data_IF_366032149867
#
_entry.id   IF_366032149867
#
_cell.length_a   1.000
_cell.length_b   1.000
_cell.length_c   1.000
_cell.angle_alpha   90.00
_cell.angle_beta   90.00
_cell.angle_gamma   90.00
#
_symmetry.space_group_name_H-M   'P 1'
#
loop_
_entity.id
_entity.type
_entity.pdbx_description
1 polymer ?
#
# COMPACT_ATOMS: atom_id res chain seq x y z
N UNK A 1 -21.16 -20.14 -19.13
CA UNK A 1 -21.00 -18.86 -19.09
C UNK A 1 -21.47 -17.86 -19.60
N UNK A 2 -22.90 -16.96 -19.39
CA UNK A 2 -23.59 -16.36 -20.72
C UNK A 2 -23.08 -15.54 -20.73
N UNK A 3 -23.53 -14.94 -22.01
CA UNK A 3 -22.24 -13.98 -23.17
C UNK A 3 -22.88 -12.73 -22.64
N UNK A 4 -22.09 -11.60 -22.61
CA UNK A 4 -22.10 -10.02 -22.58
C UNK A 4 -23.25 -9.86 -23.12
N UNK A 5 -23.73 -10.24 -24.32
CA UNK A 5 -24.86 -9.94 -24.94
C UNK A 5 -26.48 -10.32 -24.06
N UNK A 6 -26.18 -11.80 -23.61
CA UNK A 6 -27.38 -12.49 -22.62
C UNK A 6 -27.68 -11.46 -21.23
N UNK A 7 -26.63 -11.04 -21.02
CA UNK A 7 -26.49 -10.26 -19.67
C UNK A 7 -27.20 -8.94 -19.89
N UNK A 8 -26.82 -8.29 -20.62
CA UNK A 8 -27.16 -7.03 -21.12
C UNK A 8 -28.74 -7.27 -21.72
N UNK A 9 -29.03 -7.98 -22.52
CA UNK A 9 -30.83 -8.55 -22.66
C UNK A 9 -30.92 -8.83 -21.43
N UNK A 10 -30.78 -9.66 -20.58
CA UNK A 10 -30.88 -9.49 -18.81
C UNK A 10 -31.35 -7.97 -18.70
N UNK A 11 -30.53 -7.15 -18.92
CA UNK A 11 -30.61 -5.42 -18.12
C UNK A 11 -31.96 -5.08 -18.70
N UNK A 12 -32.07 -5.39 -20.04
CA UNK A 12 -32.95 -4.71 -20.60
C UNK A 12 -34.31 -5.06 -20.75
N UNK A 13 -34.53 -6.39 -20.20
CA UNK A 13 -36.23 -7.36 -20.01
C UNK A 13 -36.70 -6.37 -18.40
N UNK A 14 -35.26 -6.39 -17.42
CA UNK A 14 -35.57 -6.54 -16.53
C UNK A 14 -36.27 -4.42 -16.21
N UNK A 15 -35.13 -3.71 -16.86
CA UNK A 15 -35.82 -2.39 -16.98
C UNK A 15 -36.99 -2.00 -17.57
N UNK A 16 -37.34 -2.84 -18.63
CA UNK A 16 -39.19 -2.73 -19.07
C UNK A 16 -40.01 -2.97 -17.83
N UNK A 17 -39.53 -4.34 -17.04
CA UNK A 17 -40.45 -4.99 -16.20
C UNK A 17 -40.84 -3.60 -15.31
N UNK A 18 -39.69 -2.67 -14.47
CA UNK A 18 -39.67 -1.76 -13.94
C UNK A 18 -40.39 -0.66 -14.09
N UNK A 19 -40.30 -0.34 -15.73
CA UNK A 19 -41.20 0.70 -16.16
C UNK A 19 -42.52 0.52 -16.10
N UNK A 20 -43.27 -0.78 -15.23
CA UNK A 20 -44.54 -0.84 -15.38
C UNK A 20 -45.07 -1.10 -13.82
N UNK A 21 -43.81 -1.23 -12.96
CA UNK A 21 -43.98 -1.23 -11.69
C UNK A 21 -44.30 -0.05 -10.44
N UNK A 22 -44.72 -0.38 -9.26
CA UNK A 22 -45.87 0.74 -8.73
C UNK A 22 -43.99 1.35 -8.18
N UNK A 23 -44.42 2.76 -8.02
CA UNK A 23 -43.23 3.25 -7.32
C UNK A 23 -43.68 3.94 -6.09
N UNK A 24 -42.54 4.05 -4.97
CA UNK A 24 -41.45 3.73 -5.47
C UNK A 24 -41.24 2.13 -5.40
N UNK A 25 -40.34 1.55 -6.16
CA UNK A 25 -40.04 -0.08 -6.30
C UNK A 25 -38.67 -0.55 -5.74
N UNK A 26 -39.12 -0.91 -4.61
CA UNK A 26 -38.21 -1.55 -3.70
C UNK A 26 -38.41 -3.58 -3.92
N UNK A 27 -37.41 -3.95 -3.72
CA UNK A 27 -37.34 -5.59 -3.63
C UNK A 27 -37.83 -5.84 -2.38
N UNK A 28 -38.61 -6.33 -2.16
CA UNK A 28 -39.24 -7.21 -0.86
C UNK A 28 -37.52 -7.54 -0.52
N UNK A 29 -37.19 -8.76 -1.05
CA UNK A 29 -35.58 -9.67 -1.02
C UNK A 29 -34.39 -8.50 -0.99
N UNK A 30 -34.54 -7.30 -1.52
CA UNK A 30 -33.27 -6.88 -1.49
C UNK A 30 -33.11 -6.79 0.28
N UNK A 31 -31.63 -6.74 0.69
CA UNK A 31 -30.89 -6.27 2.28
C UNK A 31 -30.60 -4.72 2.21
N UNK A 32 -30.96 -3.83 0.68
CA UNK A 32 -30.66 -2.45 0.57
C UNK A 32 -32.29 -2.40 0.89
N UNK A 33 -32.53 -1.08 1.69
CA UNK A 33 -34.02 -0.33 2.01
C UNK A 33 -33.96 0.97 1.18
N UNK A 34 -33.70 1.10 0.15
CA UNK A 34 -34.01 2.25 -0.88
C UNK A 34 -33.61 1.96 -1.98
N UNK A 35 -34.32 2.51 -2.97
CA UNK A 35 -34.04 2.69 -4.84
C UNK A 35 -33.18 2.09 -5.16
N UNK A 36 -32.17 0.99 -5.89
CA UNK A 36 -30.93 1.65 -6.65
C UNK A 36 -31.39 2.53 -7.34
N UNK A 37 -30.06 3.11 -7.66
CA UNK A 37 -30.11 4.16 -9.15
C UNK A 37 -28.67 4.25 -9.47
N UNK A 38 -28.79 4.33 -11.26
CA UNK A 38 -27.70 4.56 -11.79
C UNK A 38 -27.57 5.80 -12.30
N UNK A 39 -26.80 6.89 -12.60
CA UNK A 39 -26.55 8.17 -12.57
C UNK A 39 -26.83 8.22 -14.33
N UNK A 40 -27.52 9.26 -15.04
CA UNK A 40 -27.16 9.68 -16.62
C UNK A 40 -26.51 10.51 -16.86
N UNK A 41 -25.38 11.30 -15.72
CA UNK A 41 -24.43 12.22 -16.00
C UNK A 41 -24.86 13.42 -16.16
N UNK A 42 -26.81 13.94 -16.34
CA UNK A 42 -26.65 15.37 -16.31
C UNK A 42 -27.91 15.71 -15.05
N UNK A 43 -27.67 15.05 -14.06
CA UNK A 43 -28.38 14.96 -12.64
C UNK A 43 -29.67 13.75 -12.67
N UNK A 44 -29.83 13.49 -13.88
CA UNK A 44 -31.25 12.29 -13.86
C UNK A 44 -30.29 10.94 -13.45
N UNK A 45 -31.41 9.92 -13.06
CA UNK A 45 -31.06 8.65 -12.41
C UNK A 45 -32.57 7.85 -12.98
N UNK A 46 -31.83 6.48 -13.58
CA UNK A 46 -32.26 5.38 -13.66
C UNK A 46 -32.35 4.31 -12.64
N UNK A 47 -33.98 4.27 -12.41
CA UNK A 47 -33.97 3.01 -10.96
C UNK A 47 -33.68 1.76 -11.40
N UNK A 48 -33.00 0.82 -10.81
CA UNK A 48 -32.72 -0.45 -11.12
C UNK A 48 -33.01 -1.32 -10.10
N UNK A 49 -32.79 -2.72 -10.13
CA UNK A 49 -33.23 -3.60 -9.46
C UNK A 49 -31.52 -4.20 -8.92
N UNK A 50 -32.07 -5.30 -7.90
CA UNK A 50 -30.93 -5.92 -7.49
C UNK A 50 -30.07 -6.94 -8.88
N UNK A 51 -30.89 -7.48 -9.79
CA UNK A 51 -31.03 -8.33 -10.84
C UNK A 51 -30.24 -7.48 -12.02
N UNK A 52 -30.50 -6.12 -12.15
CA UNK A 52 -29.83 -5.19 -13.18
C UNK A 52 -28.51 -4.97 -12.36
N UNK A 53 -28.17 -4.74 -11.61
CA UNK A 53 -26.65 -4.82 -10.50
C UNK A 53 -25.56 -5.94 -10.97
N UNK A 54 -26.45 -7.13 -10.60
CA UNK A 54 -25.94 -8.41 -10.44
C UNK A 54 -25.49 -8.71 -12.08
N UNK A 55 -26.16 -8.36 -13.12
CA UNK A 55 -25.90 -8.34 -14.50
C UNK A 55 -24.68 -7.43 -14.64
N UNK A 56 -24.96 -6.42 -14.87
CA UNK A 56 -24.26 -4.99 -14.88
C UNK A 56 -22.49 -5.62 -14.02
N UNK A 57 -22.53 -6.27 -12.95
CA UNK A 57 -21.20 -6.64 -12.00
C UNK A 57 -20.93 -7.80 -13.46
N UNK A 58 -21.48 -8.66 -13.58
CA UNK A 58 -21.13 -9.54 -14.53
C UNK A 58 -20.37 -9.43 -15.92
N UNK A 59 -20.95 -8.47 -16.31
CA UNK A 59 -20.41 -7.81 -17.62
C UNK A 59 -19.46 -7.44 -17.27
N UNK A 60 -19.00 -6.42 -15.91
CA UNK A 60 -17.59 -6.03 -15.51
C UNK A 60 -16.79 -6.88 -15.44
N UNK A 61 -16.82 -7.78 -15.02
CA UNK A 61 -16.20 -9.07 -14.68
C UNK A 61 -15.63 -9.97 -15.83
N UNK A 62 -16.52 -10.01 -16.79
CA UNK A 62 -15.89 -10.44 -18.44
C UNK A 62 -15.26 -9.55 -18.91
N UNK A 63 -15.35 -8.16 -19.01
CA UNK A 63 -15.15 -7.02 -19.89
C UNK A 63 -13.81 -7.47 -19.29
N UNK A 64 -13.32 -7.53 -17.83
CA UNK A 64 -11.88 -6.69 -17.27
C UNK A 64 -10.96 -8.54 -17.31
N UNK A 65 -11.89 -9.72 -17.31
CA UNK A 65 -11.59 -10.91 -18.13
C UNK A 65 -10.78 -10.92 -19.50
N UNK A 66 -11.34 -10.30 -20.54
CA UNK A 66 -11.13 -10.81 -21.32
C UNK A 66 -10.10 -9.72 -21.94
N UNK A 67 -9.41 -8.82 -20.95
CA UNK A 67 -8.08 -7.72 -20.98
C UNK A 67 -7.01 -7.93 -19.86
N UNK A 68 -6.48 -9.11 -19.73
CA UNK A 68 -5.58 -9.15 -18.43
C UNK A 68 -4.63 -8.34 -18.57
N UNK A 69 -4.40 -7.04 -19.07
CA UNK A 69 -3.83 -5.55 -18.96
C UNK A 69 -4.39 -5.12 -17.69
N UNK A 70 -5.38 -5.46 -17.93
CA UNK A 70 -6.41 -4.16 -17.29
C UNK A 70 -6.50 -4.35 -15.47
N UNK A 71 -6.35 -5.89 -15.32
CA UNK A 71 -5.90 -6.60 -14.17
C UNK A 71 -4.81 -5.85 -12.71
N UNK A 72 -3.97 -5.20 -13.75
CA UNK A 72 -2.68 -4.77 -13.18
C UNK A 72 -3.06 -3.36 -13.03
N UNK A 73 -4.10 -2.64 -13.49
CA UNK A 73 -4.07 -1.26 -13.44
C UNK A 73 -5.42 -0.71 -12.61
N UNK A 74 -6.46 -1.66 -12.13
CA UNK A 74 -7.60 -1.54 -11.45
C UNK A 74 -7.66 -2.24 -10.38
N UNK A 75 -8.41 -1.94 -9.48
CA UNK A 75 -9.02 -2.57 -8.16
C UNK A 75 -10.61 -3.27 -9.06
N UNK A 76 -10.82 -4.32 -8.61
CA UNK A 76 -12.03 -4.91 -9.12
C UNK A 76 -13.60 -3.96 -8.55
N UNK A 77 -13.21 -3.49 -7.55
CA UNK A 77 -14.81 -2.38 -7.16
C UNK A 77 -14.64 -1.08 -8.17
N UNK A 78 -13.67 -0.43 -8.28
CA UNK A 78 -13.37 0.79 -9.41
C UNK A 78 -13.39 0.35 -11.02
N UNK A 79 -12.86 -0.85 -11.54
CA UNK A 79 -13.69 -1.20 -12.27
C UNK A 79 -15.28 -1.36 -12.38
N UNK A 80 -15.85 -2.02 -11.41
CA UNK A 80 -17.28 -2.52 -11.58
C UNK A 80 -17.81 -1.10 -11.37
N UNK A 81 -17.57 -0.38 -10.50
CA UNK A 81 -18.08 0.96 -10.02
C UNK A 81 -17.79 2.27 -11.19
N UNK A 82 -16.87 1.76 -12.55
CA UNK A 82 -16.86 2.78 -13.69
C UNK A 82 -17.72 1.93 -14.58
N UNK A 83 -17.67 0.58 -14.77
CA UNK A 83 -18.37 -0.08 -15.77
C UNK A 83 -20.08 0.33 -15.73
N UNK A 84 -19.94 0.25 -14.12
CA UNK A 84 -21.80 0.77 -13.96
C UNK A 84 -22.42 2.05 -14.20
N UNK A 85 -21.29 2.94 -14.27
CA UNK A 85 -21.61 4.38 -14.47
C UNK A 85 -21.46 4.82 -15.96
N UNK A 86 -20.91 3.82 -16.50
CA UNK A 86 -21.19 3.87 -18.22
C UNK A 86 -22.27 3.52 -18.56
N UNK A 87 -23.25 2.63 -17.47
CA UNK A 87 -24.39 1.79 -18.70
C UNK A 87 -26.03 2.87 -17.81
N UNK A 88 -25.36 3.98 -17.40
CA UNK A 88 -26.51 4.97 -17.35
C UNK A 88 -27.20 5.83 -18.77
N UNK A 89 -25.53 6.53 -19.01
CA UNK A 89 -26.12 7.38 -20.45
C UNK A 89 -26.37 6.46 -21.51
N UNK A 90 -25.64 5.07 -21.32
CA UNK A 90 -26.49 3.95 -22.35
C UNK A 90 -27.29 3.93 -22.60
N UNK A 91 -27.96 3.41 -21.29
CA UNK A 91 -29.57 2.96 -21.02
C UNK A 91 -30.22 4.27 -21.60
N UNK A 92 -30.08 5.56 -21.10
CA UNK A 92 -30.73 6.44 -21.27
C UNK A 92 -31.04 7.01 -23.33
N UNK A 93 -30.04 6.68 -23.65
CA UNK A 93 -29.79 7.19 -25.41
C UNK A 93 -30.77 5.32 -26.13
N UNK A 94 -31.15 4.56 -25.45
CA UNK A 94 -31.88 3.79 -26.11
C UNK A 94 -33.35 4.01 -26.26
N UNK A 95 -34.23 3.55 -26.98
CA UNK A 95 -35.63 3.91 -27.28
C UNK A 95 -36.10 1.58 -26.60
N UNK A 96 -37.04 2.27 -25.62
CA UNK A 96 -37.22 0.48 -25.03
C UNK A 96 -38.33 -0.14 -26.03
N UNK A 97 -38.84 0.64 -26.67
CA UNK A 97 -40.05 -0.02 -28.02
C UNK A 97 -39.16 -0.72 -28.88
N UNK A 98 -37.76 -0.66 -29.05
CA UNK A 98 -36.83 -1.51 -30.41
C UNK A 98 -36.53 -2.69 -29.75
N UNK A 99 -35.87 -3.48 -30.64
CA UNK A 99 -36.11 -5.10 -29.77
C UNK A 99 -35.16 -4.95 -28.73
N UNK A 100 -34.83 -5.94 -28.56
CA UNK A 100 -34.32 -5.82 -27.30
C UNK A 100 -32.68 -6.35 -27.42
N UNK A 101 -32.43 -7.20 -28.83
CA UNK A 101 -31.08 -7.47 -29.44
C UNK A 101 -29.96 -6.52 -29.99
N UNK A 102 -31.47 -5.97 -30.65
CA UNK A 102 -30.72 -4.27 -31.01
C UNK A 102 -30.22 -3.44 -30.21
N UNK A 103 -30.70 -3.16 -29.55
CA UNK A 103 -30.91 -2.16 -27.31
C UNK A 103 -29.53 -2.84 -27.36
N UNK A 104 -29.42 -4.32 -27.11
CA UNK A 104 -28.04 -4.76 -26.35
C UNK A 104 -26.93 -4.61 -26.89
N UNK A 105 -27.14 -4.66 -28.20
CA UNK A 105 -25.84 -4.10 -28.74
C UNK A 105 -24.97 -2.83 -28.85
N UNK A 106 -26.67 -1.55 -28.60
CA UNK A 106 -26.45 -0.36 -28.90
C UNK A 106 -25.38 -0.14 -27.46
N UNK A 107 -26.16 -0.65 -26.33
CA UNK A 107 -25.78 -0.43 -25.22
C UNK A 107 -24.19 -0.84 -25.35
N UNK A 108 -24.13 -2.02 -25.20
CA UNK A 108 -22.79 -2.61 -25.23
C UNK A 108 -21.65 -1.78 -26.10
N UNK A 109 -21.99 -1.47 -27.40
CA UNK A 109 -20.98 -0.33 -27.56
C UNK A 109 -21.28 1.14 -27.11
N UNK A 110 -21.62 1.61 -26.57
CA UNK A 110 -21.92 2.74 -26.09
C UNK A 110 -20.59 2.53 -24.96
N UNK A 111 -21.32 1.41 -23.76
CA UNK A 111 -20.67 1.18 -22.82
C UNK A 111 -19.40 0.64 -22.52
N UNK A 112 -18.56 -0.08 -23.76
CA UNK A 112 -17.49 -0.13 -24.58
C UNK A 112 -16.66 1.28 -24.93
N UNK A 113 -17.27 1.94 -25.37
CA UNK A 113 -16.79 3.10 -25.95
C UNK A 113 -16.47 3.95 -24.90
N UNK A 114 -17.29 4.12 -23.91
CA UNK A 114 -17.59 4.75 -22.58
C UNK A 114 -15.95 4.32 -21.73
N UNK A 115 -16.34 2.99 -21.20
CA UNK A 115 -14.54 2.32 -20.75
C UNK A 115 -13.54 2.41 -21.68
N UNK A 116 -13.48 2.34 -22.67
CA UNK A 116 -12.34 2.52 -23.31
C UNK A 116 -11.49 3.99 -23.74
N UNK A 117 -12.31 5.36 -23.48
CA UNK A 117 -11.99 6.56 -23.21
C UNK A 117 -11.66 7.05 -21.64
N UNK A 118 -12.34 6.67 -20.73
CA UNK A 118 -12.25 5.98 -19.11
C UNK A 118 -10.51 5.37 -19.08
N UNK A 119 -10.03 4.34 -19.82
CA UNK A 119 -9.10 4.12 -19.69
C UNK A 119 -8.01 4.76 -20.11
N UNK A 120 -8.11 5.38 -21.40
CA UNK A 120 -7.10 6.45 -22.25
C UNK A 120 -6.70 7.43 -20.91
N UNK A 121 -7.74 7.97 -20.27
CA UNK A 121 -7.37 9.03 -19.08
C UNK A 121 -6.44 8.91 -17.92
N UNK A 122 -6.12 7.65 -18.20
CA UNK A 122 -4.95 7.24 -17.09
C UNK A 122 -3.51 7.58 -17.13
N UNK A 123 -3.27 9.40 -16.99
CA UNK A 123 -1.95 10.26 -17.23
C UNK A 123 -1.53 9.64 -15.92
N UNK A 124 -0.10 9.90 -15.73
CA UNK A 124 0.59 10.05 -14.18
C UNK A 124 0.02 11.13 -13.43
N UNK A 125 -0.19 10.28 -12.17
CA UNK A 125 -0.47 10.73 -10.80
C UNK A 125 0.68 10.60 -9.72
N UNK A 126 0.88 12.00 -8.79
CA UNK A 126 1.58 12.25 -7.93
C UNK A 126 0.38 11.93 -6.44
N UNK A 127 1.03 10.75 -6.03
CA UNK A 127 0.16 10.30 -4.69
C UNK A 127 0.82 10.87 -3.22
N UNK A 128 0.57 12.10 -2.34
CA UNK A 128 1.27 12.59 -1.42
C UNK A 128 0.80 11.92 -0.03
N UNK A 129 2.00 11.72 1.20
CA UNK A 129 1.53 11.54 2.08
C UNK A 129 2.41 12.31 3.57
N UNK A 130 1.97 13.42 4.19
CA UNK A 130 3.10 13.55 5.61
C UNK A 130 3.26 12.46 6.13
N UNK A 131 4.61 12.87 5.90
CA UNK A 131 5.24 11.64 7.17
C UNK A 131 6.40 12.33 8.08
N UNK A 132 6.66 11.24 9.27
CA UNK A 132 8.19 11.50 9.62
C UNK A 132 9.03 10.77 8.64
N UNK A 133 10.09 11.73 9.30
CA UNK A 133 11.76 10.73 8.43
C UNK A 133 12.59 11.20 9.48
N UNK A 134 13.21 12.21 9.45
CA UNK A 134 14.18 12.36 10.51
C UNK A 134 13.98 13.20 11.77
N UNK A 135 14.44 13.29 12.70
CA UNK A 135 14.80 14.23 14.07
C UNK A 135 14.78 16.17 13.17
N UNK A 136 15.57 16.16 12.38
CA UNK A 136 15.74 17.14 11.55
C UNK A 136 14.84 17.37 10.40
N UNK A 137 14.96 19.14 10.00
CA UNK A 137 14.27 19.04 8.82
C UNK A 137 15.32 20.14 7.77
N UNK A 138 16.39 19.56 7.74
CA UNK A 138 17.56 20.20 7.08
C UNK A 138 18.14 19.13 6.33
N UNK A 139 17.67 17.99 5.64
CA UNK A 139 17.85 17.23 4.86
C UNK A 139 16.99 17.72 3.74
N UNK A 140 17.82 17.94 2.73
CA UNK A 140 17.60 18.07 1.25
C UNK A 140 16.59 16.99 0.54
N UNK A 141 15.85 17.67 -0.23
CA UNK A 141 15.15 16.79 -1.36
C UNK A 141 15.82 15.44 -1.95
N UNK A 142 15.41 14.28 -2.04
CA UNK A 142 16.00 13.17 -2.18
C UNK A 142 14.99 12.34 -2.87
N UNK A 143 15.51 11.39 -3.69
CA UNK A 143 14.41 10.13 -4.09
C UNK A 143 14.66 8.34 -4.65
N UNK A 144 13.80 7.52 -4.00
CA UNK A 144 14.37 6.45 -3.97
C UNK A 144 13.94 5.52 -5.34
N UNK A 145 13.61 5.66 -6.46
CA UNK A 145 12.66 5.15 -7.40
C UNK A 145 12.09 6.04 -7.62
N UNK A 146 10.50 6.23 -7.55
CA UNK A 146 9.30 6.00 -7.88
C UNK A 146 9.38 7.27 -6.49
N UNK A 147 9.80 6.87 -5.53
CA UNK A 147 9.28 7.78 -4.30
C UNK A 147 10.28 9.04 -4.01
N UNK A 148 9.63 10.08 -3.77
CA UNK A 148 10.27 11.11 -3.78
C UNK A 148 9.82 11.79 -2.12
N UNK A 149 11.06 12.47 -1.54
CA UNK A 149 11.04 12.90 0.22
C UNK A 149 11.39 14.16 0.01
N UNK A 150 10.47 15.27 0.79
CA UNK A 150 10.83 16.69 0.53
C UNK A 150 10.57 17.43 1.84
N UNK A 151 11.03 18.31 2.30
CA UNK A 151 10.70 19.40 3.49
C UNK A 151 9.36 19.54 2.99
N UNK A 152 8.25 19.58 3.88
CA UNK A 152 7.06 20.42 3.57
C UNK A 152 6.73 21.52 3.08
N UNK A 153 8.08 22.53 3.35
CA UNK A 153 7.66 23.77 2.53
C UNK A 153 8.32 23.67 1.18
N UNK A 154 9.39 22.97 0.95
CA UNK A 154 9.68 22.79 -0.32
C UNK A 154 9.13 21.95 -1.39
N UNK A 155 8.47 21.07 -0.70
CA UNK A 155 7.22 20.52 -1.30
C UNK A 155 6.34 21.44 -2.09
N UNK A 156 5.73 22.18 -0.67
CA UNK A 156 4.27 23.23 -1.21
C UNK A 156 4.83 24.29 -2.24
N UNK A 157 6.17 24.40 -2.05
CA UNK A 157 6.51 25.73 -3.43
C UNK A 157 6.59 24.74 -4.74
N UNK A 158 7.11 24.00 -4.83
CA UNK A 158 6.81 23.45 -5.89
C UNK A 158 5.52 23.09 -6.56
N UNK A 159 4.76 22.53 -5.52
CA UNK A 159 3.36 22.42 -6.03
C UNK A 159 2.93 23.53 -6.35
N UNK A 160 3.33 24.90 -5.76
CA UNK A 160 2.67 26.21 -6.60
C UNK A 160 3.40 26.34 -7.71
N UNK A 161 4.73 25.95 -8.00
CA UNK A 161 5.67 26.62 -9.12
C UNK A 161 4.64 25.47 -10.26
N UNK A 162 4.24 24.10 -9.90
CA UNK A 162 3.56 23.28 -10.73
C UNK A 162 2.04 23.90 -11.05
N UNK A 163 1.55 24.76 -10.55
CA UNK A 163 -0.15 25.30 -10.68
C UNK A 163 -0.83 24.44 -10.12
N UNK A 164 -0.60 23.67 -9.27
CA UNK A 164 -1.33 22.32 -8.45
C UNK A 164 -2.26 23.34 -7.54
N UNK A 165 -1.31 24.41 -6.99
CA UNK A 165 -1.67 25.15 -5.67
C UNK A 165 -1.22 26.61 -6.02
N UNK A 166 -2.56 27.10 -5.66
CA UNK A 166 -2.79 28.83 -5.97
C UNK A 166 -1.62 29.18 -5.19
N UNK A 167 -1.07 30.79 -5.26
CA UNK A 167 -0.31 31.46 -4.25
C UNK A 167 -1.10 31.75 -2.97
N UNK A 168 -2.41 32.13 -3.23
CA UNK A 168 -2.72 32.15 -2.10
C UNK A 168 -3.44 30.84 -1.17
N UNK A 169 -3.46 29.95 -1.81
CA UNK A 169 -3.70 28.70 -1.23
C UNK A 169 -2.22 28.50 -0.48
N UNK A 170 -1.50 28.22 -0.95
CA UNK A 170 -0.10 28.44 -0.47
C UNK A 170 0.21 29.06 0.84
N UNK A 171 0.00 30.89 0.72
CA UNK A 171 0.57 31.31 1.81
C UNK A 171 -0.35 30.82 2.95
N UNK A 172 -1.66 30.29 2.45
CA UNK A 172 -2.51 30.14 3.65
C UNK A 172 -2.27 28.54 4.57
N UNK A 173 -1.98 27.63 3.80
CA UNK A 173 -1.63 26.50 4.35
C UNK A 173 -0.12 27.09 4.90
N UNK A 174 0.87 27.83 4.62
CA UNK A 174 1.92 28.16 5.85
C UNK A 174 1.70 28.95 6.54
N UNK A 175 0.75 29.36 7.01
CA UNK A 175 0.20 30.28 8.04
C UNK A 175 -0.62 29.63 8.70
N UNK A 176 -0.92 27.80 8.32
CA UNK A 176 -1.63 26.98 9.02
C UNK A 176 -0.88 25.96 9.97
N UNK A 177 0.38 25.92 9.22
CA UNK A 177 1.57 25.24 9.66
C UNK A 177 2.42 25.85 10.68
N UNK A 178 2.19 27.20 10.48
CA UNK A 178 3.05 27.95 11.56
C UNK A 178 2.24 28.56 12.59
N UNK A 179 1.10 27.45 12.67
CA UNK A 179 0.39 27.56 14.22
C UNK A 179 -0.61 28.43 13.83
N UNK A 180 -1.21 29.54 13.03
CA UNK A 180 -1.74 30.28 12.73
C UNK A 180 -3.45 30.42 12.64
N UNK A 181 -4.11 30.54 13.46
CA UNK A 181 -5.78 30.07 12.72
C UNK A 181 -6.00 30.52 11.50
N UNK A 182 -6.58 30.03 11.07
CA UNK A 182 -7.24 30.21 9.56
C UNK A 182 -8.70 30.76 9.25
N UNK A 183 -9.02 31.59 9.21
CA UNK A 183 -10.45 32.11 8.90
C UNK A 183 -10.90 31.40 7.80
N UNK A 184 -12.00 31.03 7.78
CA UNK A 184 -13.18 30.07 6.96
C UNK A 184 -13.14 30.74 5.66
N UNK A 185 -12.81 29.99 4.91
CA UNK A 185 -12.96 30.62 3.03
C UNK A 185 -14.60 30.28 2.25
N UNK A 186 -14.54 30.69 1.77
CA UNK A 186 -16.16 30.04 0.71
C UNK A 186 -15.47 29.45 0.20
N UNK A 187 -16.71 28.23 0.13
CA UNK A 187 -16.57 26.97 -0.97
C UNK A 187 -16.30 27.32 -2.07
N UNK A 188 -15.01 26.76 -2.63
CA UNK A 188 -14.42 27.06 -4.02
C UNK A 188 -13.11 25.64 -3.89
N UNK A 189 -13.13 25.07 -5.47
CA UNK A 189 -12.09 24.03 -5.68
C UNK A 189 -10.75 24.27 -4.94
N UNK A 190 -10.02 25.77 -4.92
CA UNK A 190 -8.80 25.86 -3.72
C UNK A 190 -9.12 25.65 -2.25
N UNK A 191 -10.48 25.75 -1.83
CA UNK A 191 -10.96 25.67 -0.35
C UNK A 191 -10.61 24.56 -0.20
N UNK A 192 -11.18 23.33 -0.80
CA UNK A 192 -10.72 21.65 -0.39
C UNK A 192 -9.69 21.51 -0.32
N UNK A 193 -8.75 22.06 -1.72
CA UNK A 193 -7.72 21.67 -1.77
C UNK A 193 -6.71 22.23 -0.68
N UNK A 194 -6.61 23.55 0.33
CA UNK A 194 -6.82 23.92 1.23
C UNK A 194 -6.95 22.43 2.18
N UNK A 195 -7.89 22.27 2.68
CA UNK A 195 -8.04 21.81 3.85
C UNK A 195 -7.83 20.26 3.35
N UNK A 196 -7.49 19.69 2.10
CA UNK A 196 -7.47 18.31 1.98
C UNK A 196 -5.94 18.24 2.16
N UNK A 197 -5.31 19.33 1.73
CA UNK A 197 -3.35 19.31 1.95
C UNK A 197 -3.27 18.93 3.51
N UNK A 198 -3.95 20.57 4.45
CA UNK A 198 -3.53 20.41 5.27
C UNK A 198 -4.15 19.20 6.62
N UNK A 199 -4.94 18.36 5.90
CA UNK A 199 -5.26 17.49 6.52
C UNK A 199 -4.55 15.96 6.03
N UNK A 200 -3.61 15.87 5.34
CA UNK A 200 -2.94 14.64 4.33
C UNK A 200 -1.49 14.90 4.86
N UNK A 201 -0.95 16.50 4.82
CA UNK A 201 0.53 16.80 5.53
C UNK A 201 0.02 16.83 6.63
N UNK A 202 -0.60 17.29 7.19
CA UNK A 202 -0.68 17.68 9.03
C UNK A 202 0.09 18.41 9.39
N UNK A 203 0.70 17.92 10.23
CA UNK A 203 1.81 19.02 11.33
C UNK A 203 3.43 17.71 10.81
N UNK A 204 3.33 17.32 10.39
CA UNK A 204 4.66 16.34 9.39
C UNK A 204 5.49 17.07 9.14
N UNK A 205 6.89 17.06 9.14
CA UNK A 205 7.82 17.95 9.03
C UNK A 205 8.07 17.59 6.85
N UNK A 206 7.63 16.36 6.81
CA UNK A 206 7.84 16.13 5.54
C UNK A 206 6.92 15.43 4.75
N UNK A 207 7.03 15.37 3.41
CA UNK A 207 6.16 15.02 2.53
C UNK A 207 6.81 13.91 1.75
N UNK A 208 6.26 12.28 1.84
CA UNK A 208 6.78 11.40 0.53
C UNK A 208 5.11 11.17 -0.76
N UNK A 209 5.77 11.97 -1.83
CA UNK A 209 5.70 11.51 -3.45
C UNK A 209 5.95 10.28 -3.67
N UNK A 210 5.36 9.57 -4.56
CA UNK A 210 4.79 8.39 -4.99
C UNK A 210 4.06 9.04 -6.67
N UNK A 211 4.85 8.48 -7.58
CA UNK A 211 4.52 8.39 -8.99
C UNK A 211 4.41 7.30 -9.20
N UNK A 212 2.49 7.54 -9.72
CA UNK A 212 2.34 6.26 -10.47
C UNK A 212 1.92 6.67 -12.03
N UNK A 213 1.80 5.63 -13.05
CA UNK A 213 1.70 5.86 -14.67
C UNK A 213 0.52 4.95 -14.61
N UNK A 214 -0.47 5.42 -15.51
CA UNK A 214 -1.29 4.54 -15.95
C UNK A 214 -2.21 3.37 -15.23
N UNK A 215 -2.10 4.25 -13.89
CA UNK A 215 -3.08 3.23 -13.13
C UNK A 215 -4.25 4.56 -12.59
N UNK A 216 -5.39 3.51 -12.07
CA UNK A 216 -6.76 4.03 -11.75
C UNK A 216 -6.51 4.83 -10.61
N UNK A 217 -7.36 5.63 -10.25
CA UNK A 217 -7.33 6.45 -9.18
C UNK A 217 -6.65 5.53 -7.61
N UNK A 218 -7.86 4.79 -7.56
CA UNK A 218 -7.92 3.61 -5.91
C UNK A 218 -6.77 2.86 -6.46
N UNK A 219 -6.55 2.20 -7.38
CA UNK A 219 -5.16 1.18 -7.81
C UNK A 219 -4.00 1.92 -7.43
N UNK A 220 -3.98 3.25 -7.48
CA UNK A 220 -2.66 4.05 -7.98
C UNK A 220 -2.28 4.51 -6.53
N UNK A 221 -3.51 4.61 -5.96
CA UNK A 221 -3.43 5.12 -4.09
C UNK A 221 -2.87 4.08 -3.49
N UNK A 222 -3.41 2.71 -3.69
CA UNK A 222 -2.80 1.73 -2.83
C UNK A 222 -1.73 1.37 -3.06
N UNK A 223 -0.79 1.27 -4.08
CA UNK A 223 0.57 1.04 -4.82
C UNK A 223 1.35 2.38 -4.09
N UNK A 224 0.93 3.35 -4.51
CA UNK A 224 1.25 4.58 -4.14
C UNK A 224 1.98 4.25 -2.19
N UNK A 225 0.99 3.73 -1.84
CA UNK A 225 1.05 3.70 -0.27
C UNK A 225 1.63 2.51 0.30
N UNK A 226 1.93 1.22 -0.65
CA UNK A 226 2.54 0.19 0.13
C UNK A 226 3.94 0.55 -0.56
N UNK A 227 3.87 1.32 -1.92
CA UNK A 227 5.60 1.41 -2.03
C UNK A 227 5.92 2.44 -1.37
N UNK A 228 5.37 3.76 -0.78
CA UNK A 228 5.75 4.89 0.77
C UNK A 228 6.40 3.89 1.95
N UNK A 229 5.72 2.69 2.22
CA UNK A 229 5.85 2.21 3.16
C UNK A 229 7.21 1.10 2.85
N UNK A 230 7.48 0.67 1.94
CA UNK A 230 8.68 0.33 1.40
C UNK A 230 9.79 0.73 1.47
N UNK A 231 9.26 2.25 1.19
CA UNK A 231 11.03 3.34 1.42
C UNK A 231 11.14 3.76 1.97
N UNK A 232 10.25 4.17 3.38
CA UNK A 232 10.86 4.05 4.82
C UNK A 232 11.72 2.99 4.96
N UNK A 233 10.74 1.35 5.03
CA UNK A 233 11.39 0.37 5.35
C UNK A 233 12.94 0.23 5.24
N UNK A 234 13.36 0.43 3.92
CA UNK A 234 14.22 0.66 3.51
C UNK A 234 15.54 1.38 4.16
N UNK A 235 14.98 2.79 4.07
CA UNK A 235 15.69 3.61 4.99
C UNK A 235 16.07 3.02 6.07
N UNK A 236 15.18 2.58 6.90
CA UNK A 236 15.68 2.23 7.98
C UNK A 236 16.42 0.85 8.27
N UNK A 237 16.51 0.33 7.52
CA UNK A 237 17.34 -0.63 7.27
C UNK A 237 18.85 -0.23 7.73
N UNK A 238 19.05 1.03 7.52
CA UNK A 238 20.30 1.61 7.66
C UNK A 238 20.81 1.27 9.37
N UNK A 239 19.81 1.52 10.35
CA UNK A 239 19.82 1.40 11.23
C UNK A 239 20.00 0.00 11.87
N UNK A 240 20.37 -0.05 13.27
CA UNK A 240 21.09 -1.21 13.98
C UNK A 240 19.56 -1.97 14.19
N UNK A 241 18.80 -1.53 14.80
CA UNK A 241 17.02 -1.73 15.12
C UNK A 241 16.12 -0.72 14.31
N UNK A 242 15.94 -1.66 12.66
CA UNK A 242 14.99 -0.88 12.05
C UNK A 242 13.57 -0.90 12.73
N UNK A 243 12.84 -1.16 13.74
CA UNK A 243 11.99 -1.56 13.73
C UNK A 243 11.84 -0.10 14.96
N UNK A 244 12.84 0.24 15.59
CA UNK A 244 12.87 1.87 16.96
C UNK A 244 12.78 2.86 16.23
N UNK A 245 13.75 2.41 14.91
CA UNK A 245 13.84 3.40 13.82
C UNK A 245 12.23 4.16 13.25
N UNK A 246 11.62 2.82 12.65
CA UNK A 246 10.15 2.61 12.26
C UNK A 246 9.08 3.68 13.15
N UNK A 247 9.49 2.86 14.59
CA UNK A 247 8.59 3.90 15.75
C UNK A 247 8.75 5.60 14.83
N UNK A 248 9.82 6.40 14.66
CA UNK A 248 9.76 7.42 14.54
C UNK A 248 9.63 7.59 12.91
N UNK A 249 9.86 6.87 12.09
CA UNK A 249 9.63 6.96 10.45
C UNK A 249 8.04 6.44 9.94
N UNK A 250 7.13 7.61 10.02
CA UNK A 250 5.87 7.03 9.70
C UNK A 250 5.54 7.69 8.39
N UNK A 251 4.19 7.26 7.79
CA UNK A 251 3.18 7.98 7.18
C UNK A 251 2.13 8.59 8.18
N UNK A 252 1.72 9.90 8.27
CA UNK A 252 0.59 10.26 9.12
C UNK A 252 -0.75 9.57 8.40
N UNK A 253 -0.99 9.02 7.58
CA UNK A 253 -1.95 7.75 6.89
C UNK A 253 -1.93 6.57 8.27
N UNK A 254 -1.01 6.02 8.03
CA UNK A 254 -1.06 4.80 8.88
C UNK A 254 -0.97 5.02 10.16
N UNK A 255 -0.63 6.18 11.49
CA UNK A 255 -0.64 6.28 12.41
C UNK A 255 -0.70 7.72 13.14
N UNK A 256 -1.60 7.97 14.01
CA UNK A 256 -1.72 9.30 14.55
C UNK A 256 -0.98 8.84 15.84
N UNK A 257 -0.31 9.72 16.75
CA UNK A 257 0.29 9.84 17.53
C UNK A 257 -0.50 10.06 18.78
N UNK A 258 -0.49 8.88 19.63
CA UNK A 258 -1.84 8.77 20.74
C UNK A 258 -1.09 7.71 21.95
N UNK A 259 -1.26 8.31 23.17
CA UNK A 259 -0.83 7.88 24.40
C UNK A 259 -1.86 6.66 24.82
N UNK A 260 -1.02 5.44 25.10
CA UNK A 260 -1.60 4.30 25.52
C UNK A 260 -1.51 4.27 26.91
N UNK A 261 -2.61 3.91 27.72
CA UNK A 261 -2.66 3.78 29.37
C UNK A 261 -3.28 2.62 30.04
N UNK A 262 -2.80 2.32 30.49
CA UNK A 262 -3.11 1.19 31.78
C UNK A 262 -3.17 1.35 32.63
N UNK A 263 -4.18 0.71 33.77
CA UNK A 263 -4.48 0.52 34.88
C UNK A 263 -3.52 -0.12 35.53
N UNK A 264 -3.08 -0.98 36.44
CA UNK A 264 -2.65 -2.05 36.95
C UNK A 264 -3.88 -2.11 38.56
N UNK A 265 -4.50 -2.83 38.94
CA UNK A 265 -4.61 -2.99 40.26
C UNK A 265 -4.20 -4.30 40.94
N UNK A 266 -3.83 -4.04 41.72
CA UNK A 266 -3.27 -4.96 43.21
C UNK A 266 -3.76 -5.16 44.07
N UNK A 267 -4.75 -6.23 44.49
CA UNK A 267 -5.36 -6.35 45.63
C UNK A 267 -4.36 -5.55 46.73
N UNK A 268 -5.32 -4.72 47.64
CA UNK A 268 -4.78 -4.05 49.00
C UNK A 268 -3.85 -2.82 48.72
N UNK A 269 -3.64 -2.58 47.27
CA UNK A 269 -2.20 -1.70 46.86
C UNK A 269 -3.00 -0.56 46.22
N UNK A 270 -2.20 0.34 46.04
CA UNK A 270 -2.61 1.93 45.26
C UNK A 270 -2.84 1.39 43.81
N UNK A 271 -3.51 2.16 42.94
CA UNK A 271 -3.93 1.69 41.67
C UNK A 271 -2.79 2.30 40.69
N UNK A 272 -1.64 1.54 39.87
CA UNK A 272 -0.57 2.39 39.32
C UNK A 272 -0.86 2.22 37.99
N UNK A 273 -0.87 3.41 37.28
CA UNK A 273 -1.22 4.24 36.27
C UNK A 273 0.02 3.94 35.19
N UNK A 274 0.08 3.44 33.92
CA UNK A 274 1.23 3.16 32.99
C UNK A 274 0.73 3.82 31.83
N UNK A 275 1.22 5.01 31.44
CA UNK A 275 1.31 5.65 30.01
C UNK A 275 2.45 5.70 29.22
N UNK A 276 1.98 4.94 27.86
CA UNK A 276 3.23 5.13 26.94
C UNK A 276 2.82 5.54 25.69
N UNK A 277 3.72 5.68 24.33
CA UNK A 277 3.54 6.57 23.48
C UNK A 277 3.21 5.49 22.49
N UNK A 278 2.23 5.80 21.46
CA UNK A 278 2.15 4.48 20.54
C UNK A 278 3.19 4.25 19.42
N UNK A 279 3.87 5.52 18.85
CA UNK A 279 5.11 5.47 18.79
C UNK A 279 6.11 7.16 18.73
N UNK A 280 6.87 7.32 18.14
CA UNK A 280 7.74 8.35 18.81
C UNK A 280 7.42 9.00 17.59
N UNK A 281 7.31 10.50 18.02
CA UNK A 281 7.20 11.96 17.31
C UNK A 281 7.83 12.10 16.09
N UNK A 282 9.30 11.85 15.95
CA UNK A 282 9.99 12.18 15.14
C UNK A 282 10.83 10.61 14.63
N UNK A 283 11.76 10.96 13.63
CA UNK A 283 12.63 9.91 13.18
C UNK A 283 13.90 9.60 13.68
N UNK A 284 14.72 9.09 13.65
CA UNK A 284 16.09 8.86 14.34
C UNK A 284 17.25 10.78 13.51
N UNK A 285 17.32 11.04 15.00
CA UNK A 285 18.41 12.38 14.67
C UNK A 285 19.74 12.12 13.62
N UNK A 286 20.14 12.77 12.86
CA UNK A 286 20.97 13.12 12.04
C UNK A 286 21.42 14.57 11.69
N UNK A 287 22.92 14.47 11.88
CA UNK A 287 23.90 15.91 11.80
C UNK A 287 23.47 16.50 10.33
N UNK A 288 23.49 17.30 9.90
CA UNK A 288 23.43 18.30 8.71
C UNK A 288 24.60 17.24 7.62
N UNK A 289 23.93 17.04 6.45
CA UNK A 289 25.39 16.27 5.60
C UNK A 289 24.99 14.68 5.50
N UNK A 290 24.99 14.01 6.72
CA UNK A 290 25.07 12.79 7.15
C UNK A 290 23.92 11.94 6.58
N UNK A 291 23.12 12.52 6.34
CA UNK A 291 21.64 11.88 5.29
C UNK A 291 22.26 11.52 4.05
N UNK A 292 22.65 12.34 3.23
CA UNK A 292 23.25 12.47 2.07
C UNK A 292 25.18 11.85 1.59
N UNK A 293 25.49 11.63 2.65
CA UNK A 293 26.56 10.79 3.28
C UNK A 293 25.99 9.38 2.93
N UNK A 294 25.41 8.69 4.01
CA UNK A 294 24.62 7.43 3.74
C UNK A 294 24.21 6.95 2.49
N UNK A 295 23.00 7.80 1.92
CA UNK A 295 22.89 7.76 0.88
C UNK A 295 23.85 7.57 -0.48
N UNK A 296 24.89 8.36 -0.67
CA UNK A 296 26.09 8.13 -1.30
C UNK A 296 26.35 6.71 -1.27
N UNK A 297 26.95 6.74 0.33
CA UNK A 297 27.38 5.12 0.40
C UNK A 297 26.95 4.18 -0.06
N UNK A 298 25.68 4.01 0.21
CA UNK A 298 24.44 2.87 0.14
C UNK A 298 23.62 3.23 -1.06
N UNK A 299 24.49 3.65 -2.30
CA UNK A 299 24.04 4.21 -3.53
C UNK A 299 23.54 2.75 -4.47
N UNK A 300 24.50 1.62 -4.22
CA UNK A 300 24.14 0.80 -4.82
C UNK A 300 22.89 0.15 -4.30
N UNK A 301 22.64 -0.17 -3.03
CA UNK A 301 21.80 -0.66 -1.94
C UNK A 301 20.26 0.31 -2.79
N UNK A 302 20.47 1.53 -2.36
CA UNK A 302 19.30 2.30 -3.00
C UNK A 302 19.04 2.18 -4.71
N UNK A 303 19.92 1.94 -5.50
CA UNK A 303 19.34 1.76 -6.77
C UNK A 303 18.59 0.30 -6.69
N UNK A 304 19.05 -0.84 -5.85
CA UNK A 304 18.15 -2.04 -6.32
C UNK A 304 16.91 -1.74 -5.54
N UNK A 305 17.10 -0.92 -4.37
CA UNK A 305 15.90 -0.85 -3.41
C UNK A 305 14.78 0.60 -4.70
N UNK A 306 15.10 0.87 -5.23
CA UNK A 306 14.33 1.99 -6.95
C UNK A 306 13.89 1.08 -7.93
N UNK A 307 14.32 -0.06 -8.15
CA UNK A 307 13.96 -1.15 -9.49
C UNK A 307 12.64 -1.91 -8.37
N UNK A 308 13.44 -2.17 -6.81
CA UNK A 308 12.43 -3.38 -6.05
C UNK A 308 10.97 -2.32 -5.89
N UNK A 309 11.24 -0.84 -5.79
CA UNK A 309 10.12 0.19 -5.83
C UNK A 309 9.11 0.26 -6.60
N UNK A 310 9.86 0.20 -7.69
CA UNK A 310 9.20 0.40 -9.57
C UNK A 310 8.27 -0.68 -9.94
N UNK A 311 9.39 -1.99 -9.67
CA UNK A 311 8.09 -3.21 -9.88
C UNK A 311 6.59 -3.11 -9.24
N UNK A 312 6.67 -2.70 -7.76
CA UNK A 312 5.42 -2.97 -6.59
C UNK A 312 4.78 -1.82 -7.34
N UNK A 313 4.68 -0.80 -8.35
CA UNK A 313 4.21 -0.01 -8.80
C UNK A 313 3.62 -0.51 -10.19
N UNK A 314 4.15 -1.16 -11.03
CA UNK A 314 4.23 -1.53 -12.48
C UNK A 314 5.15 -2.86 -12.56
N UNK A 315 4.29 -3.92 -12.00
CA UNK A 315 4.99 -5.48 -12.09
C UNK A 315 5.38 -5.89 -13.91
N UNK A 316 4.95 -4.78 -14.60
CA UNK A 316 5.38 -4.91 -15.97
C UNK A 316 6.26 -4.27 -16.67
N UNK A 317 7.34 -3.14 -15.71
CA UNK A 317 8.60 -2.53 -16.05
C UNK A 317 9.67 -3.47 -15.46
N UNK A 318 9.82 -4.36 -15.03
CA UNK A 318 10.43 -5.48 -13.96
C UNK A 318 10.93 -6.77 -15.24
N UNK A 319 10.04 -6.56 -16.56
CA UNK A 319 9.83 -8.04 -16.69
C UNK A 319 11.43 -8.85 -17.12
N UNK A 320 12.26 -8.24 -17.27
CA UNK A 320 13.91 -8.97 -17.49
C UNK A 320 13.90 -10.00 -16.46
N UNK A 321 13.55 -8.93 -14.88
CA UNK A 321 14.40 -10.27 -13.53
C UNK A 321 13.09 -10.00 -12.18
N UNK A 322 11.81 -10.08 -13.38
CA UNK A 322 10.67 -10.19 -12.42
C UNK A 322 10.70 -10.80 -11.21
N UNK A 323 11.50 -11.88 -11.02
CA UNK A 323 10.97 -13.56 -10.09
C UNK A 323 12.14 -12.61 -8.80
N UNK A 324 13.33 -12.07 -9.24
CA UNK A 324 14.23 -11.34 -7.86
C UNK A 324 13.38 -9.95 -7.64
N UNK A 325 12.63 -9.79 -8.79
CA UNK A 325 12.32 -8.47 -8.06
C UNK A 325 10.89 -8.39 -6.91
N UNK A 326 10.00 -9.28 -7.43
CA UNK A 326 9.38 -10.15 -7.01
C UNK A 326 9.41 -10.59 -5.46
N UNK A 327 10.56 -11.57 -5.10
CA UNK A 327 11.32 -11.92 -4.15
C UNK A 327 11.54 -10.99 -3.22
N UNK A 328 12.38 -10.27 -3.93
CA UNK A 328 13.03 -8.81 -2.66
C UNK A 328 11.75 -8.04 -2.21
N UNK A 329 10.32 -7.79 -2.97
CA UNK A 329 9.41 -6.57 -2.71
C UNK A 329 8.93 -7.74 -1.81
N UNK A 330 8.47 -8.76 -1.70
CA UNK A 330 7.87 -9.96 -0.61
C UNK A 330 8.71 -9.76 0.77
N UNK A 331 9.86 -9.92 0.37
CA UNK A 331 10.93 -9.97 1.86
C UNK A 331 10.77 -8.68 2.40
N UNK A 332 10.50 -7.87 1.81
CA UNK A 332 10.54 -6.05 2.01
C UNK A 332 9.54 -6.14 2.88
N UNK A 333 8.50 -6.20 2.53
CA UNK A 333 6.98 -5.96 2.95
C UNK A 333 6.69 -6.72 4.16
N UNK A 334 7.26 -7.75 4.18
CA UNK A 334 7.35 -8.71 5.52
C UNK A 334 7.64 -7.59 6.84
N UNK A 335 9.12 -7.66 6.33
CA UNK A 335 10.15 -7.09 6.64
C UNK A 335 9.31 -5.32 7.84
N UNK A 336 8.64 -4.65 7.09
CA UNK A 336 7.62 -2.75 7.07
C UNK A 336 7.07 -4.22 7.82
N UNK A 337 6.05 -4.65 7.67
CA UNK A 337 4.94 -5.44 8.72
C UNK A 337 5.47 -5.93 10.07
N UNK A 338 6.41 -6.57 9.70
CA UNK A 338 7.54 -7.45 11.05
C UNK A 338 7.81 -6.01 12.05
N UNK A 339 8.24 -4.87 11.66
CA UNK A 339 9.34 -3.77 12.51
C UNK A 339 7.48 -3.17 13.43
N UNK A 340 6.77 -3.20 12.30
CA UNK A 340 5.65 -2.68 13.00
C UNK A 340 4.48 -3.30 14.08
N UNK A 341 5.02 -4.41 14.12
CA UNK A 341 4.20 -5.38 14.80
C UNK A 341 4.22 -5.39 16.34
N UNK A 342 3.37 -5.29 17.25
CA UNK A 342 2.92 -5.02 18.59
C UNK A 342 3.33 -6.47 19.07
N UNK A 343 2.71 -7.20 18.39
CA UNK A 343 2.63 -8.70 18.77
C UNK A 343 4.42 -9.68 19.01
N UNK A 344 4.80 -9.75 20.14
CA UNK A 344 6.25 -9.97 19.87
C UNK A 344 6.49 -11.32 18.51
N UNK A 345 5.92 -12.60 18.76
CA UNK A 345 5.76 -13.89 18.27
C UNK A 345 4.79 -13.34 16.85
N UNK A 346 4.66 -12.91 16.68
CA UNK A 346 3.59 -12.24 14.82
C UNK A 346 4.86 -11.10 14.48
N UNK A 347 5.45 -10.57 15.37
CA UNK A 347 6.67 -10.24 14.42
C UNK A 347 7.87 -11.46 14.15
N UNK A 348 8.19 -12.33 15.15
CA UNK A 348 8.51 -13.40 14.58
C UNK A 348 8.58 -14.19 13.69
N UNK A 349 7.33 -14.20 13.39
CA UNK A 349 6.07 -15.12 12.21
C UNK A 349 6.51 -13.74 11.05
N UNK A 350 6.81 -12.72 11.04
CA UNK A 350 6.95 -11.74 9.85
C UNK A 350 8.20 -11.46 9.08
N UNK A 351 9.38 -11.70 10.11
CA UNK A 351 10.76 -11.50 10.32
C UNK A 351 11.00 -12.75 9.60
N UNK A 352 10.60 -14.06 9.97
CA UNK A 352 11.07 -15.46 9.14
C UNK A 352 10.04 -15.54 7.74
N UNK A 353 9.20 -14.68 7.61
CA UNK A 353 8.42 -14.37 6.81
C UNK A 353 9.20 -14.06 5.58
N UNK A 354 9.90 -13.11 5.69
CA UNK A 354 11.41 -12.20 5.22
C UNK A 354 12.18 -12.97 4.56
N UNK A 355 12.96 -13.94 5.50
CA UNK A 355 13.95 -14.60 5.56
C UNK A 355 13.06 -15.92 4.24
N UNK A 356 12.31 -16.03 5.05
CA UNK A 356 11.55 -17.80 4.26
C UNK A 356 11.52 -17.22 2.28
N UNK A 357 11.00 -15.81 2.13
CA UNK A 357 11.06 -15.12 1.02
C UNK A 357 12.12 -14.82 0.25
N UNK A 358 13.52 -14.76 0.90
CA UNK A 358 14.69 -14.33 0.39
C UNK A 358 15.57 -15.82 0.00
N UNK A 359 14.90 -16.92 0.82
CA UNK A 359 15.35 -18.50 0.75
C UNK A 359 14.33 -19.16 -0.28
N UNK A 360 13.70 -18.58 -1.13
CA UNK A 360 12.59 -19.08 -1.60
C UNK A 360 11.97 -19.91 -1.16
N UNK A 361 10.88 -20.05 -0.04
CA UNK A 361 10.13 -20.89 0.21
C UNK A 361 11.13 -22.13 1.24
N UNK A 362 12.63 -22.09 1.29
CA UNK A 362 13.26 -22.99 1.74
C UNK A 362 13.15 -23.83 3.14
N UNK A 363 12.49 -22.59 3.78
CA UNK A 363 12.64 -23.13 5.10
C UNK A 363 13.46 -22.99 6.19
N UNK A 364 13.96 -23.74 7.18
CA UNK A 364 14.81 -23.44 8.52
C UNK A 364 16.44 -23.97 7.30
N UNK A 365 16.27 -24.75 6.81
CA UNK A 365 17.22 -25.57 5.39
C UNK A 365 17.70 -24.15 4.80
N UNK A 366 16.73 -23.58 4.28
CA UNK A 366 17.08 -22.48 3.05
C UNK A 366 17.60 -21.24 3.51
N UNK A 367 17.11 -21.07 4.64
CA UNK A 367 17.05 -19.51 5.63
C UNK A 367 18.76 -19.88 6.27
N UNK A 368 19.11 -21.33 6.95
CA UNK A 368 20.88 -20.97 7.07
C UNK A 368 21.60 -21.48 5.73
N UNK A 369 21.15 -21.69 4.60
CA UNK A 369 22.05 -21.42 3.26
C UNK A 369 22.23 -20.05 3.20
N UNK A 370 21.17 -19.09 2.77
CA UNK A 370 20.64 -17.90 2.52
C UNK A 370 21.91 -16.80 3.87
N UNK A 371 21.74 -17.06 5.07
CA UNK A 371 22.60 -16.52 5.96
C UNK A 371 24.36 -17.05 6.17
N UNK A 372 24.74 -18.07 5.63
CA UNK A 372 25.72 -18.67 5.11
C UNK A 372 26.34 -17.81 3.72
N UNK A 373 25.46 -17.89 3.03
CA UNK A 373 26.02 -17.39 1.72
C UNK A 373 26.18 -15.96 1.73
N UNK A 374 25.34 -14.87 2.12
CA UNK A 374 24.99 -13.43 2.59
C UNK A 374 26.06 -12.74 3.91
N UNK A 375 25.94 -13.84 4.52
CA UNK A 375 26.58 -13.23 5.85
C UNK A 375 27.82 -13.81 6.56
N UNK A 376 27.70 -15.03 5.51
CA UNK A 376 29.01 -15.81 5.98
C UNK A 376 29.44 -16.66 7.13
N UNK A 377 28.30 -17.12 7.91
CA UNK A 377 27.91 -17.46 9.38
C UNK A 377 28.02 -18.71 8.96
N UNK A 378 28.52 -20.17 9.79
CA UNK A 378 28.58 -21.17 9.26
C UNK A 378 27.72 -22.01 10.28
N UNK A 379 26.91 -23.04 10.18
CA UNK A 379 25.33 -23.25 10.91
C UNK A 379 25.99 -23.82 12.16
N UNK A 380 27.65 -23.93 12.23
CA UNK A 380 27.71 -24.73 14.03
C UNK A 380 28.39 -23.41 14.50
N UNK A 381 28.72 -22.63 13.81
CA UNK A 381 29.72 -21.41 14.65
C UNK A 381 28.67 -20.82 15.89
N UNK A 382 28.77 -20.98 17.23
CA UNK A 382 28.25 -19.36 17.61
C UNK A 382 28.11 -18.42 17.49
N UNK A 383 26.49 -17.21 17.14
CA UNK A 383 26.38 -16.41 16.49
C UNK A 383 26.85 -15.24 17.24
N UNK A 384 27.50 -15.42 18.62
CA UNK A 384 27.81 -14.20 19.23
C UNK A 384 28.70 -15.03 20.76
N UNK A 385 29.64 -14.96 21.65
CA UNK A 385 30.40 -15.26 22.51
C UNK A 385 29.20 -15.95 23.63
N UNK A 386 29.28 -17.02 23.83
CA UNK A 386 28.65 -17.86 24.48
C UNK A 386 26.73 -18.20 24.44
N UNK A 387 26.59 -18.01 23.18
CA UNK A 387 25.52 -17.92 22.17
C UNK A 387 25.20 -18.93 21.60
N UNK A 388 23.76 -19.21 20.99
CA UNK A 388 23.30 -20.48 20.56
C UNK A 388 24.28 -20.00 19.16
N UNK A 389 24.13 -21.56 18.57
CA UNK A 389 24.94 -22.02 17.08
C UNK A 389 23.62 -21.36 15.81
N UNK A 390 24.49 -20.77 15.04
CA UNK A 390 23.30 -20.61 13.69
C UNK A 390 22.56 -21.37 13.24
N UNK A 391 22.43 -22.87 13.49
CA UNK A 391 21.80 -23.66 13.62
C UNK A 391 20.69 -23.58 14.84
N UNK A 392 20.86 -23.57 15.95
CA UNK A 392 19.68 -23.45 17.20
C UNK A 392 19.05 -22.22 16.99
N UNK A 393 19.60 -21.11 16.56
CA UNK A 393 19.16 -19.67 16.71
C UNK A 393 17.75 -20.01 15.43
N UNK A 394 18.52 -20.43 14.35
CA UNK A 394 17.31 -20.14 13.31
C UNK A 394 16.60 -21.54 12.77
N UNK A 395 16.39 -22.73 14.07
CA UNK A 395 15.42 -23.63 14.10
C UNK A 395 14.37 -23.16 15.79
N UNK A 396 15.01 -22.10 16.36
CA UNK A 396 14.30 -21.63 17.04
C UNK A 396 13.19 -20.57 16.89
N UNK A 397 13.95 -19.54 15.30
CA UNK A 397 13.18 -18.86 14.75
C UNK A 397 11.65 -19.53 13.75
N UNK A 398 12.72 -20.52 13.41
CA UNK A 398 11.64 -20.78 12.03
C UNK A 398 10.49 -22.12 12.72
N UNK A 399 11.04 -23.11 13.45
CA UNK A 399 10.09 -24.01 14.42
C UNK A 399 9.06 -23.58 15.05
N UNK A 400 9.70 -23.64 16.59
CA UNK A 400 9.05 -22.61 17.79
C UNK A 400 8.77 -21.59 17.62
N UNK A 401 8.59 -20.77 16.62
CA UNK A 401 8.60 -19.08 16.65
C UNK A 401 7.60 -18.74 15.48
N UNK A 402 8.08 -19.66 14.39
CA UNK A 402 6.86 -19.49 13.44
C UNK A 402 6.30 -20.43 13.13
N UNK A 403 6.37 -21.52 13.11
CA UNK A 403 5.62 -22.87 12.48
C UNK A 403 4.73 -23.69 13.47
N UNK A 404 5.04 -23.43 14.84
CA UNK A 404 4.05 -23.93 15.69
C UNK A 404 3.07 -22.62 15.47
N UNK A 405 3.53 -21.85 15.76
CA UNK A 405 2.47 -20.51 16.22
C UNK A 405 1.60 -20.56 15.29
N UNK A 406 1.74 -20.58 13.80
CA UNK A 406 0.86 -20.79 12.52
C UNK A 406 -0.24 -21.57 12.96
N UNK A 407 0.23 -22.92 13.28
CA UNK A 407 -0.15 -24.52 13.51
C UNK A 407 -0.57 -24.72 14.79
N UNK A 408 -0.81 -23.39 15.35
CA UNK A 408 -1.46 -23.22 16.76
C UNK A 408 -1.06 -25.19 18.13
N UNK A 409 0.19 -25.17 17.28
CA UNK A 409 0.72 -26.30 18.34
C UNK A 409 1.99 -25.70 19.02
N UNK A 410 1.95 -24.02 19.39
CA UNK A 410 3.17 -23.16 20.16
C UNK A 410 2.73 -23.75 21.37
N UNK A 411 3.24 -24.44 22.29
CA UNK A 411 2.71 -24.50 24.18
C UNK A 411 4.10 -23.48 24.42
N UNK A 412 4.38 -22.77 24.00
CA UNK A 412 5.67 -21.70 24.12
C UNK A 412 4.83 -20.09 24.09
N UNK A 413 3.31 -20.06 24.09
CA UNK A 413 2.35 -18.74 23.33
C UNK A 413 3.39 -17.66 24.74
N UNK A 414 3.06 -17.93 25.96
CA UNK A 414 3.39 -17.09 27.06
C UNK A 414 4.56 -16.86 27.10
N UNK A 415 5.80 -17.35 26.70
CA UNK A 415 7.02 -17.00 27.00
C UNK A 415 7.57 -15.99 26.75
N UNK A 416 9.14 -15.54 27.43
CA UNK A 416 9.52 -14.30 26.68
C UNK A 416 9.84 -14.25 25.47
N UNK A 417 9.43 -13.63 24.45
CA UNK A 417 9.97 -14.04 23.29
C UNK A 417 11.08 -12.67 22.96
N UNK A 418 10.95 -11.89 23.57
CA UNK A 418 11.91 -10.47 22.85
C UNK A 418 13.14 -10.59 22.31
N UNK A 419 14.09 -11.64 23.23
CA UNK A 419 15.10 -11.82 22.58
C UNK A 419 15.16 -12.24 20.63
N UNK A 420 14.16 -13.37 20.75
CA UNK A 420 14.48 -14.08 19.86
C UNK A 420 13.99 -13.11 18.64
N UNK A 421 12.20 -12.19 18.90
CA UNK A 421 12.43 -11.76 17.94
C UNK A 421 13.11 -10.82 17.69
N UNK A 422 14.08 -9.98 18.57
CA UNK A 422 15.34 -9.16 18.14
C UNK A 422 16.72 -9.81 16.86
N UNK A 423 16.66 -11.17 17.59
CA UNK A 423 17.51 -11.86 16.65
C UNK A 423 17.09 -12.34 15.15
N UNK A 424 15.72 -12.20 15.15
CA UNK A 424 14.97 -12.81 14.19
C UNK A 424 15.33 -11.30 13.25
N UNK A 425 14.50 -10.14 13.69
CA UNK A 425 15.20 -8.68 13.19
C UNK A 425 16.33 -8.24 12.23
N UNK A 426 17.37 -8.82 12.89
CA UNK A 426 19.04 -8.73 13.42
C UNK A 426 19.58 -9.51 11.58
N UNK A 427 18.74 -10.87 11.92
CA UNK A 427 19.23 -11.59 10.25
C UNK A 427 18.41 -11.51 9.25
N UNK A 428 17.17 -11.06 9.38
CA UNK A 428 16.20 -10.51 8.30
C UNK A 428 16.42 -8.82 7.92
N UNK A 429 17.05 -7.72 8.44
CA UNK A 429 17.56 -7.12 8.22
C UNK A 429 19.05 -7.01 7.57
N UNK A 430 20.05 -7.78 7.99
CA UNK A 430 20.94 -8.02 7.71
C UNK A 430 21.48 -8.59 5.93
N UNK A 431 20.31 -9.60 5.73
CA UNK A 431 19.96 -10.31 4.74
C UNK A 431 19.40 -9.28 3.32
N UNK A 432 18.59 -8.57 4.58
CA UNK A 432 17.75 -7.85 3.42
C UNK A 432 19.26 -7.01 2.76
N UNK A 433 19.65 -6.40 3.35
CA UNK A 433 20.45 -5.55 3.08
C UNK A 433 21.44 -5.99 1.75
N UNK A 434 21.77 -7.20 2.47
CA UNK A 434 22.59 -7.94 1.70
C UNK A 434 22.25 -8.38 0.39
N UNK A 435 21.01 -8.94 0.15
CA UNK A 435 20.18 -9.41 -1.01
C UNK A 435 20.17 -8.29 -1.78
N UNK A 436 19.89 -7.29 -1.53
CA UNK A 436 19.47 -5.78 -2.41
C UNK A 436 20.22 -5.47 -3.00
N UNK A 437 21.46 -5.61 -2.28
CA UNK A 437 22.90 -5.02 -2.51
C UNK A 437 23.47 -5.56 -3.66
N UNK A 438 23.51 -7.31 -3.43
CA UNK A 438 23.96 -8.05 -4.62
C UNK A 438 22.67 -8.33 -5.91
N UNK A 439 21.50 -7.95 -5.82
CA UNK A 439 21.28 -7.82 -6.65
C UNK A 439 21.07 -6.77 -7.28
N UNK A 440 21.64 -5.42 -6.77
CA UNK A 440 22.38 -4.16 -7.77
C UNK A 440 23.25 -4.84 -8.59
N UNK A 441 24.03 -5.31 -7.67
CA UNK A 441 25.48 -5.76 -8.40
C UNK A 441 24.95 -7.02 -9.47
N UNK A 442 23.93 -7.60 -9.95
CA UNK A 442 23.66 -8.42 -10.34
C UNK A 442 22.51 -8.64 -11.71
N UNK A 443 22.18 -7.18 -12.58
CA UNK A 443 20.96 -6.82 -12.75
C UNK A 443 20.68 -7.92 -14.05
N UNK A 444 21.31 -8.37 -14.66
CA UNK A 444 20.42 -9.56 -15.18
C UNK A 444 20.08 -10.94 -14.79
N UNK A 445 20.39 -10.95 -13.33
CA UNK A 445 20.32 -11.89 -12.24
C UNK A 445 18.45 -11.94 -12.44
N UNK A 446 17.86 -12.96 -12.73
CA UNK A 446 16.22 -13.19 -12.60
C UNK A 446 15.86 -14.49 -11.52
N UNK A 447 16.81 -15.27 -11.34
CA UNK A 447 16.67 -16.30 -10.42
C UNK A 447 16.50 -16.45 -8.84
N UNK A 448 16.16 -16.08 -8.08
CA UNK A 448 16.28 -16.19 -6.71
C UNK A 448 17.01 -16.74 -5.77
N UNK A 449 16.80 -18.05 -6.38
CA UNK A 449 17.40 -19.40 -5.21
C UNK A 449 19.33 -18.52 -5.83
N UNK A 450 19.82 -17.93 -6.68
CA UNK A 450 20.98 -17.50 -6.59
C UNK A 450 21.51 -16.74 -4.99
N UNK A 451 20.31 -16.03 -4.48
CA UNK A 451 20.85 -15.30 -3.05
C UNK A 451 21.47 -16.05 -1.97
N UNK A 452 20.65 -17.37 -2.28
CA UNK A 452 21.76 -18.47 -0.97
C UNK A 452 22.58 -19.02 -1.83
N UNK A 453 23.35 -18.52 -3.26
CA UNK A 453 24.66 -18.77 -3.08
C UNK A 453 26.20 -18.04 -3.22
#
# INVERSE_FOLDING_TARGET
MAKISDLISTVLKELIRLQTAPWPYCDENDPFPFPRMIGVGDGRSIVVSQEIDDAIQRVADQLIAQDPSLTSKYMLAEWRKMVRASFGPALAMIDLDDPIDQNAKQVLENVRSSVTKHIGQSGTRENAFGCTLFGNSTVKPFAIGPVRFEPRAGWLERKCSEGAVSKTTQRRIEQSWSGKKLQKRKASTDSIIEKDIIDVVGTCPFVCSVVTVGLAPDAARERALTTARLALAAIALLWTTPSRALEGMNLLYDRRLHRQRALTFVPGKTVLPKSSRSHMPHGPWLKDGEWEALLSQNSSFFGGVAEVLDYVIDPARGQSRRDMLNTLAQALLWFHEGCRESVTLMGIVKFTATLDALACGGKSAGIKRLITARLGLQEMSPIRPDGPTLKSAVDEIYSEGRSRTIHGTNTKLGHDWSGTKSLSEQFARLCLLACIDWAAAKPTSNDPKQLST
#
